data_IF_129771018100
#
_entry.id   IF_129771018100
#
_cell.length_a   1.000
_cell.length_b   1.000
_cell.length_c   1.000
_cell.angle_alpha   90.00
_cell.angle_beta   90.00
_cell.angle_gamma   90.00
#
_symmetry.space_group_name_H-M   'P 1'
#
loop_
_entity.id
_entity.type
_entity.pdbx_description
1 polymer ?
#
# COMPACT_ATOMS: atom_id res chain seq x y z
N UNK A 1 -19.21 5.29 -13.17
CA UNK A 1 -19.50 5.71 -14.57
C UNK A 1 -20.30 7.12 -14.37
N UNK A 2 -19.81 8.21 -14.51
CA UNK A 2 -20.12 9.61 -14.39
C UNK A 2 -20.03 9.96 -16.06
N UNK A 3 -21.18 10.32 -16.31
CA UNK A 3 -21.71 11.05 -17.69
C UNK A 3 -20.80 9.96 -18.87
N UNK A 4 -20.63 8.65 -18.75
CA UNK A 4 -20.14 7.87 -19.42
C UNK A 4 -18.50 7.63 -19.29
N UNK A 5 -18.04 8.71 -18.25
CA UNK A 5 -16.65 8.39 -18.15
C UNK A 5 -16.19 7.76 -16.66
N UNK A 6 -15.06 7.34 -16.48
CA UNK A 6 -14.99 6.58 -15.47
C UNK A 6 -14.25 7.85 -14.51
N UNK A 7 -14.35 7.85 -13.22
CA UNK A 7 -13.88 8.94 -12.42
C UNK A 7 -13.57 8.36 -11.21
N UNK A 8 -12.56 8.67 -10.32
CA UNK A 8 -12.00 8.50 -9.12
C UNK A 8 -13.23 9.05 -7.81
N UNK A 9 -13.56 8.55 -6.85
CA UNK A 9 -14.70 8.67 -5.98
C UNK A 9 -13.77 9.53 -4.92
N UNK A 10 -13.85 10.20 -4.09
CA UNK A 10 -13.30 10.63 -3.05
C UNK A 10 -13.70 9.67 -1.90
N UNK A 11 -12.87 9.61 -0.73
CA UNK A 11 -13.51 8.69 0.04
C UNK A 11 -13.93 9.79 1.38
N UNK A 12 -14.69 9.64 2.32
CA UNK A 12 -15.17 10.35 3.33
C UNK A 12 -14.30 11.13 3.89
N UNK A 13 -12.98 11.20 3.76
CA UNK A 13 -11.88 12.35 4.13
C UNK A 13 -11.68 13.17 3.10
N UNK A 14 -12.24 12.82 1.75
CA UNK A 14 -11.83 13.43 0.73
C UNK A 14 -10.22 13.39 -0.05
N UNK A 15 -9.82 11.87 0.45
CA UNK A 15 -8.53 11.28 -0.39
C UNK A 15 -9.39 10.69 -1.17
N UNK A 16 -8.48 10.34 -2.52
CA UNK A 16 -8.76 10.05 -3.66
C UNK A 16 -7.93 8.44 -3.42
N UNK A 17 -7.89 8.09 -2.39
CA UNK A 17 -7.19 6.46 -2.25
C UNK A 17 -7.25 5.76 -0.99
N UNK A 18 -7.95 4.36 -0.24
CA UNK A 18 -7.89 4.44 1.13
C UNK A 18 -6.94 3.75 1.60
N UNK A 19 -6.15 3.92 2.76
CA UNK A 19 -5.46 2.50 3.17
C UNK A 19 -5.65 1.24 3.47
N UNK A 20 -5.24 0.76 2.83
CA UNK A 20 -5.36 -1.11 2.85
C UNK A 20 -5.43 -1.94 4.51
N UNK A 21 -5.77 -1.16 5.48
CA UNK A 21 -5.98 -1.32 7.09
C UNK A 21 -7.32 -1.56 7.59
N UNK A 22 -7.33 -2.37 8.45
CA UNK A 22 -8.17 -2.73 9.40
C UNK A 22 -7.57 -2.70 10.68
N UNK A 23 -8.25 -2.06 11.75
CA UNK A 23 -8.05 -1.65 12.90
C UNK A 23 -9.40 -2.21 13.84
N UNK A 24 -8.86 -2.96 14.62
CA UNK A 24 -10.28 -3.42 16.11
C UNK A 24 -10.05 -2.58 17.24
N UNK A 25 -10.97 -2.02 17.67
CA UNK A 25 -10.59 -1.19 19.18
C UNK A 25 -11.23 -1.95 20.40
N UNK A 26 -10.36 -1.64 21.42
CA UNK A 26 -10.73 -2.13 22.62
C UNK A 26 -12.33 -2.15 23.30
N UNK A 27 -13.48 -1.26 22.67
CA UNK A 27 -14.57 -0.99 22.65
C UNK A 27 -15.68 -2.21 21.51
N UNK A 28 -14.87 -2.60 20.88
CA UNK A 28 -15.31 -3.85 19.58
C UNK A 28 -15.26 -2.96 18.44
N UNK A 29 -15.23 -1.78 18.02
CA UNK A 29 -15.09 -1.16 17.07
C UNK A 29 -14.57 -1.74 15.66
N UNK A 30 -14.56 -1.83 14.73
CA UNK A 30 -13.55 -2.10 13.56
C UNK A 30 -13.38 -0.60 12.77
N UNK A 31 -12.22 -0.05 12.63
CA UNK A 31 -11.99 1.09 11.54
C UNK A 31 -11.06 0.71 10.87
N UNK A 32 -11.50 1.34 9.47
CA UNK A 32 -11.21 1.09 8.29
C UNK A 32 -9.99 1.94 7.41
N UNK A 33 -9.35 2.01 7.22
CA UNK A 33 -8.59 3.09 6.15
C UNK A 33 -7.57 3.93 7.07
N UNK A 34 -7.62 5.70 6.77
CA UNK A 34 -7.32 6.44 7.53
C UNK A 34 -6.92 6.37 9.16
N UNK A 35 -8.74 6.12 9.58
CA UNK A 35 -9.19 6.00 10.78
C UNK A 35 -7.76 4.84 11.81
N UNK A 36 -8.21 3.41 11.14
CA UNK A 36 -7.04 2.50 11.83
C UNK A 36 -5.82 2.67 11.46
N UNK A 37 -4.99 3.48 9.93
CA UNK A 37 -3.59 4.11 10.13
C UNK A 37 -3.20 4.43 11.22
N UNK A 38 -4.11 5.81 11.72
CA UNK A 38 -3.96 7.08 12.52
C UNK A 38 -3.28 5.92 14.28
N UNK A 39 -4.23 4.79 14.14
CA UNK A 39 -3.69 4.06 15.76
C UNK A 39 -2.71 3.04 15.56
N UNK A 40 -1.94 3.07 14.47
CA UNK A 40 -1.04 1.97 14.02
C UNK A 40 -0.06 1.89 15.10
N UNK A 41 0.63 2.71 15.51
CA UNK A 41 1.63 2.93 16.73
C UNK A 41 1.00 2.55 18.27
N UNK A 42 -0.09 3.14 17.84
CA UNK A 42 -0.80 2.94 19.29
C UNK A 42 -1.00 1.67 19.80
N UNK A 43 -1.75 1.13 18.90
CA UNK A 43 -2.42 -0.22 18.13
C UNK A 43 -2.03 -1.26 17.78
N UNK A 44 -0.27 -1.70 17.85
CA UNK A 44 0.32 -2.22 16.70
C UNK A 44 -0.60 -3.77 16.64
N UNK A 45 -0.93 -4.39 17.65
CA UNK A 45 -1.58 -6.19 17.67
C UNK A 45 -2.79 -6.35 16.69
N UNK A 46 -3.60 -4.90 17.07
CA UNK A 46 -5.36 -5.52 16.89
C UNK A 46 -4.95 -3.96 15.80
N UNK A 47 -4.09 -3.56 14.40
CA UNK A 47 -4.51 -2.72 13.80
C UNK A 47 -3.43 -4.04 12.53
N UNK A 48 -4.28 -4.68 11.64
CA UNK A 48 -3.93 -5.27 10.76
C UNK A 48 -3.64 -4.84 9.55
N UNK A 49 -2.37 -4.82 8.57
CA UNK A 49 -1.97 -3.86 7.31
C UNK A 49 -1.56 -5.33 6.65
N UNK A 50 -1.41 -5.11 5.33
CA UNK A 50 -0.47 -6.00 4.45
C UNK A 50 -0.98 -7.14 4.46
N UNK A 51 -2.47 -7.56 4.86
CA UNK A 51 -3.33 -8.62 4.77
C UNK A 51 -2.94 -9.30 3.37
N UNK A 52 -3.01 -8.22 2.29
CA UNK A 52 -2.68 -9.20 0.80
C UNK A 52 -1.79 -9.82 0.83
N UNK A 53 -0.67 -9.98 1.42
CA UNK A 53 0.30 -11.03 1.25
C UNK A 53 0.32 -12.17 2.01
N UNK A 54 -0.74 -12.50 3.00
CA UNK A 54 -1.97 -13.82 3.84
C UNK A 54 -2.57 -14.09 2.77
N UNK A 55 -3.25 -13.84 1.90
CA UNK A 55 -4.83 -14.18 1.01
C UNK A 55 -4.37 -15.11 0.50
N UNK A 56 -4.91 -16.29 0.29
CA UNK A 56 -4.51 -17.42 -0.31
C UNK A 56 -3.37 -18.29 -0.13
N UNK A 57 -2.83 -18.23 1.15
CA UNK A 57 -1.05 -18.81 1.39
C UNK A 57 -1.76 -19.51 2.80
N UNK A 58 -0.88 -20.20 2.92
CA UNK A 58 -0.82 -21.62 3.89
C UNK A 58 0.56 -20.87 5.09
N UNK A 59 0.50 -21.24 6.50
CA UNK A 59 1.66 -21.02 7.39
C UNK A 59 2.74 -21.49 7.63
N UNK A 60 2.57 -22.75 6.63
CA UNK A 60 4.09 -23.83 6.25
C UNK A 60 4.66 -22.78 5.25
N UNK A 61 4.21 -21.62 4.45
CA UNK A 61 4.91 -21.10 3.43
C UNK A 61 5.94 -20.77 3.88
N UNK A 62 7.29 -20.84 2.81
CA UNK A 62 8.35 -20.01 4.22
C UNK A 62 8.59 -18.55 3.33
N UNK A 63 7.87 -18.34 2.47
CA UNK A 63 7.15 -16.83 2.51
C UNK A 63 6.35 -16.48 3.46
N UNK A 64 5.75 -16.95 3.85
CA UNK A 64 4.55 -16.52 5.17
C UNK A 64 5.34 -16.63 6.19
N UNK A 65 6.36 -17.78 6.57
CA UNK A 65 7.61 -17.74 7.99
C UNK A 65 8.01 -16.44 8.03
N UNK A 66 8.67 -15.66 6.78
CA UNK A 66 9.39 -14.57 7.00
C UNK A 66 8.62 -13.52 7.06
N UNK A 67 7.32 -13.39 6.75
CA UNK A 67 6.00 -11.92 6.90
C UNK A 67 6.19 -12.30 8.65
N UNK A 68 5.65 -13.45 8.93
CA UNK A 68 5.26 -13.68 10.60
C UNK A 68 6.27 -12.88 11.32
N UNK A 69 7.41 -12.82 11.38
CA UNK A 69 8.43 -12.13 12.01
C UNK A 69 8.88 -10.80 11.90
N UNK A 70 8.17 -10.57 10.72
CA UNK A 70 7.77 -8.40 11.10
C UNK A 70 6.39 -7.86 11.23
N UNK A 71 5.38 -8.71 11.52
CA UNK A 71 4.09 -8.15 11.66
C UNK A 71 3.51 -8.22 12.83
N UNK A 72 3.29 -6.93 13.31
CA UNK A 72 2.90 -7.12 14.71
C UNK A 72 1.88 -7.62 15.59
N UNK A 73 0.90 -7.99 14.61
CA UNK A 73 -0.08 -8.81 14.85
C UNK A 73 0.11 -10.56 14.89
N UNK A 74 -0.71 -11.07 15.43
CA UNK A 74 -0.50 -13.05 15.31
C UNK A 74 -0.82 -13.52 13.75
N UNK A 75 -0.18 -14.28 13.07
CA UNK A 75 -0.82 -15.42 12.61
C UNK A 75 -0.81 -16.23 12.98
N UNK A 76 -2.07 -17.31 12.61
CA UNK A 76 -2.53 -18.72 12.96
C UNK A 76 -2.75 -18.98 12.18
N UNK A 77 -2.83 -20.91 12.34
CA UNK A 77 -3.48 -21.72 11.64
C UNK A 77 -5.23 -21.95 11.98
N UNK A 78 -5.82 -21.22 10.46
CA UNK A 78 -7.43 -21.35 10.59
C UNK A 78 -7.92 -22.92 10.57
N UNK A 79 -7.12 -23.64 10.96
CA UNK A 79 -7.67 -25.10 10.76
C UNK A 79 -7.08 -26.19 9.80
N UNK A 80 -7.02 -25.64 8.63
CA UNK A 80 -6.65 -26.48 7.19
C UNK A 80 -4.97 -26.16 6.89
N UNK A 81 -4.16 -25.60 7.78
CA UNK A 81 -3.24 -25.12 7.54
C UNK A 81 -3.01 -23.20 6.84
N UNK A 82 -4.22 -22.77 6.35
CA UNK A 82 -4.61 -21.43 6.17
C UNK A 82 -3.63 -20.39 7.06
N UNK A 83 -2.99 -19.51 6.28
CA UNK A 83 -2.74 -18.17 7.08
C UNK A 83 -3.70 -17.50 7.71
N UNK A 84 -4.08 -17.49 8.68
CA UNK A 84 -5.37 -16.75 9.22
C UNK A 84 -4.46 -15.57 10.09
N UNK A 85 -5.58 -14.34 10.76
CA UNK A 85 -4.85 -13.17 11.67
C UNK A 85 -5.34 -14.01 12.90
N UNK A 86 -5.17 -13.70 14.83
CA UNK A 86 -5.64 -13.58 15.44
C UNK A 86 -5.85 -12.02 16.14
N UNK A 87 -6.98 -11.94 16.58
CA UNK A 87 -6.95 -10.33 17.18
C UNK A 87 -8.01 -10.79 18.08
N UNK A 88 -7.79 -10.12 19.43
CA UNK A 88 -8.32 -10.18 20.73
C UNK A 88 -8.98 -11.77 21.09
N UNK A 89 -8.44 -12.79 20.90
CA UNK A 89 -8.70 -13.99 20.75
C UNK A 89 -9.44 -14.77 19.58
N UNK A 90 -10.16 -13.98 19.28
CA UNK A 90 -10.98 -14.11 17.76
C UNK A 90 -9.74 -14.31 16.33
N UNK A 91 -10.55 -15.61 15.70
CA UNK A 91 -9.47 -15.64 14.58
C UNK A 91 -10.55 -15.09 12.73
N UNK A 92 -9.79 -14.50 12.39
CA UNK A 92 -10.24 -13.90 11.49
C UNK A 92 -9.75 -14.14 9.81
N UNK A 93 -9.93 -14.52 8.69
CA UNK A 93 -9.24 -15.30 7.52
C UNK A 93 -8.77 -14.19 6.67
N UNK A 94 -7.86 -13.93 6.05
CA UNK A 94 -7.47 -12.64 5.54
C UNK A 94 -8.13 -12.05 4.43
N UNK A 95 -9.45 -12.78 4.00
CA UNK A 95 -10.50 -12.82 3.20
C UNK A 95 -11.74 -11.75 3.65
N UNK A 96 -11.81 -11.91 5.07
CA UNK A 96 -12.49 -11.22 5.99
C UNK A 96 -12.35 -10.08 6.32
N UNK A 97 -10.97 -10.34 6.70
CA UNK A 97 -10.32 -8.91 6.72
C UNK A 97 -10.36 -8.06 5.47
N UNK A 98 -10.04 -8.70 4.38
CA UNK A 98 -9.97 -7.53 2.89
C UNK A 98 -11.51 -7.68 2.57
N UNK A 99 -12.25 -8.37 3.05
CA UNK A 99 -13.98 -7.80 2.96
C UNK A 99 -14.28 -6.30 3.50
N UNK A 100 -13.34 -6.53 5.05
CA UNK A 100 -13.85 -4.82 5.53
C UNK A 100 -13.33 -3.68 4.96
N UNK A 101 -12.08 -3.79 3.74
CA UNK A 101 -11.84 -2.64 3.46
C UNK A 101 -13.04 -2.92 1.98
N UNK A 102 -13.33 -3.41 1.61
CA UNK A 102 -14.28 -3.90 0.44
C UNK A 102 -15.61 -3.29 0.63
N UNK A 103 -15.97 -3.49 2.09
CA UNK A 103 -17.37 -2.55 2.60
C UNK A 103 -17.42 -1.39 2.62
N UNK A 104 -15.69 -1.32 3.13
CA UNK A 104 -15.36 0.57 2.86
C UNK A 104 -15.59 1.53 1.25
N UNK A 105 -15.21 0.60 0.85
CA UNK A 105 -15.44 0.92 -0.51
C UNK A 105 -16.52 0.51 -1.18
N UNK A 106 -17.42 0.14 -0.85
CA UNK A 106 -18.97 -0.14 -1.41
C UNK A 106 -19.64 1.20 -0.62
N UNK A 107 -19.36 1.42 0.91
CA UNK A 107 -19.99 2.48 1.24
C UNK A 107 -20.03 3.81 0.65
N UNK A 108 -18.25 4.10 0.55
CA UNK A 108 -18.34 5.32 0.05
C UNK A 108 -18.66 4.99 -1.64
N UNK A 109 -18.99 4.35 -2.48
CA UNK A 109 -19.71 4.58 -3.80
C UNK A 109 -21.00 4.31 -3.42
N UNK A 110 -21.81 3.79 -2.70
CA UNK A 110 -23.01 3.88 -2.32
C UNK A 110 -23.24 5.81 -2.05
N UNK A 111 -22.50 6.22 -1.07
CA UNK A 111 -22.56 7.52 -0.08
C UNK A 111 -22.25 8.48 -1.76
N UNK A 112 -21.54 8.29 -2.42
CA UNK A 112 -21.61 9.25 -3.90
C UNK A 112 -22.50 8.78 -4.33
N UNK A 113 -22.78 8.02 -5.37
CA UNK A 113 -23.97 7.50 -6.13
C UNK A 113 -25.13 7.54 -5.87
N UNK A 114 -25.73 7.80 -4.38
CA UNK A 114 -27.07 7.95 -3.91
C UNK A 114 -27.66 6.30 -3.95
N UNK A 115 -27.41 5.38 -4.58
CA UNK A 115 -27.91 4.02 -4.77
C UNK A 115 -26.89 3.01 -4.49
N UNK A 116 -27.64 2.04 -4.11
CA UNK A 116 -27.19 0.86 -3.87
C UNK A 116 -26.31 0.24 -4.73
N UNK A 117 -24.78 0.04 -5.06
CA UNK A 117 -23.77 -0.60 -5.21
C UNK A 117 -23.56 -2.44 -5.01
N UNK A 118 -24.25 -3.43 -5.83
CA UNK A 118 -24.00 -4.34 -6.09
C UNK A 118 -23.30 -5.43 -6.34
N UNK A 119 -22.24 -4.64 -7.41
CA UNK A 119 -21.22 -5.22 -8.57
C UNK A 119 -19.92 -4.55 -8.49
N UNK A 120 -18.68 -5.36 -8.50
CA UNK A 120 -17.81 -5.13 -8.43
C UNK A 120 -16.65 -5.42 -9.61
N UNK A 121 -15.82 -5.01 -9.93
CA UNK A 121 -14.65 -5.42 -10.70
C UNK A 121 -13.23 -5.16 -9.84
N UNK A 122 -12.80 -6.39 -9.39
CA UNK A 122 -11.74 -5.93 -8.28
C UNK A 122 -10.19 -6.25 -9.12
N UNK A 123 -9.38 -5.79 -8.65
CA UNK A 123 -7.48 -6.39 -9.19
C UNK A 123 -7.26 -6.84 -8.51
N UNK A 124 -6.13 -7.38 -8.90
CA UNK A 124 -5.40 -8.42 -8.28
C UNK A 124 -3.45 -8.19 -9.10
N UNK A 125 -2.46 -8.18 -8.18
CA UNK A 125 -1.31 -8.61 -8.80
C UNK A 125 -1.19 -9.64 -10.13
N UNK A 126 -0.54 -9.64 -10.73
CA UNK A 126 -0.56 -10.70 -12.35
C UNK A 126 0.12 -11.84 -11.69
N UNK A 127 0.37 -11.73 -10.64
CA UNK A 127 1.23 -13.10 -9.94
C UNK A 127 0.33 -13.99 -9.23
N UNK A 128 -0.71 -13.35 -8.83
CA UNK A 128 -1.71 -13.82 -8.06
C UNK A 128 -1.97 -15.07 -8.43
N UNK A 129 -2.18 -16.23 -7.91
CA UNK A 129 -2.78 -17.50 -8.44
C UNK A 129 -4.02 -17.94 -8.13
N UNK A 130 -4.35 -19.15 -8.46
CA UNK A 130 -5.97 -19.60 -8.55
C UNK A 130 -6.23 -19.16 -7.26
N UNK A 131 -5.97 -19.82 -5.84
CA UNK A 131 -6.30 -19.80 -4.77
C UNK A 131 -6.53 -18.48 -4.37
N UNK A 132 -5.41 -17.75 -4.28
CA UNK A 132 -5.46 -16.10 -4.24
C UNK A 132 -6.37 -14.94 -5.05
N UNK A 133 -6.84 -15.48 -5.95
CA UNK A 133 -7.83 -14.89 -7.04
C UNK A 133 -9.66 -15.33 -6.35
N UNK A 134 -9.61 -16.20 -5.88
CA UNK A 134 -10.54 -17.18 -5.48
C UNK A 134 -10.96 -16.26 -3.65
N UNK A 135 -9.71 -16.16 -2.98
CA UNK A 135 -9.83 -15.73 -1.47
C UNK A 135 -10.55 -14.57 -1.73
N UNK A 136 -10.19 -13.52 -2.86
CA UNK A 136 -10.58 -12.02 -3.43
C UNK A 136 -11.66 -12.54 -3.85
N UNK A 137 -12.19 -12.71 -4.56
CA UNK A 137 -13.50 -13.05 -4.76
C UNK A 137 -14.21 -13.52 -4.07
N UNK A 138 -13.71 -14.50 -2.98
CA UNK A 138 -14.82 -14.57 -1.58
C UNK A 138 -14.70 -13.60 -1.01
N UNK A 139 -13.83 -13.09 -0.51
CA UNK A 139 -13.61 -11.39 0.23
C UNK A 139 -15.06 -10.59 -0.36
N UNK A 140 -14.91 -10.05 -1.84
CA UNK A 140 -15.98 -9.56 -2.64
C UNK A 140 -17.54 -9.96 -1.71
N UNK A 141 -17.44 -11.05 -1.98
CA UNK A 141 -18.83 -11.96 -1.81
C UNK A 141 -19.45 -11.39 -0.15
N UNK A 142 -18.60 -11.87 1.04
CA UNK A 142 -18.24 -11.57 2.22
C UNK A 142 -18.51 -9.84 2.50
N UNK A 143 -18.08 -9.16 1.82
CA UNK A 143 -18.77 -7.62 1.48
C UNK A 143 -19.84 -7.21 0.77
N UNK A 144 -20.81 -7.76 0.37
CA UNK A 144 -21.96 -8.22 -0.20
C UNK A 144 -21.75 -7.57 -1.65
N UNK A 145 -20.72 -7.99 -2.24
CA UNK A 145 -20.46 -7.52 -4.05
C UNK A 145 -20.53 -8.92 -4.50
N UNK A 146 -21.18 -9.23 -5.83
CA UNK A 146 -21.09 -9.88 -6.83
C UNK A 146 -20.09 -9.45 -7.74
N UNK A 147 -18.46 -9.96 -7.83
CA UNK A 147 -17.67 -9.89 -7.99
C UNK A 147 -17.85 -10.11 -9.74
N UNK A 148 -18.00 -9.31 -10.60
CA UNK A 148 -17.80 -10.18 -12.08
C UNK A 148 -16.87 -10.15 -12.74
N UNK A 149 -15.87 -9.79 -11.99
CA UNK A 149 -14.26 -9.78 -12.69
C UNK A 149 -13.34 -9.97 -11.82
N UNK A 150 -12.57 -10.58 -11.96
CA UNK A 150 -10.83 -10.42 -11.32
C UNK A 150 -10.16 -9.88 -12.36
N UNK A 151 -9.36 -8.63 -12.31
CA UNK A 151 -8.25 -8.23 -13.06
C UNK A 151 -6.99 -8.45 -13.07
N UNK A 152 -5.90 -8.20 -13.95
CA UNK A 152 -4.69 -7.98 -13.39
C UNK A 152 -4.21 -6.28 -13.04
N UNK A 153 -3.51 -6.30 -11.73
CA UNK A 153 -3.42 -4.74 -11.46
C UNK A 153 -2.88 -3.64 -13.07
N UNK A 154 -2.07 -4.37 -13.72
CA UNK A 154 -1.09 -4.07 -14.77
C UNK A 154 -2.12 -3.76 -15.61
N UNK A 155 -2.27 -4.80 -16.47
CA UNK A 155 -3.62 -5.03 -17.30
C UNK A 155 -4.74 -3.36 -16.75
N UNK A 156 -5.26 -3.19 -15.64
CA UNK A 156 -6.03 -2.13 -14.98
C UNK A 156 -5.58 -0.84 -15.46
N UNK A 157 -4.35 -0.85 -14.79
CA UNK A 157 -3.42 0.50 -15.42
C UNK A 157 -3.49 0.78 -16.79
N UNK A 158 -3.32 -0.10 -17.82
CA UNK A 158 -2.89 -0.03 -19.47
C UNK A 158 -4.43 0.75 -19.54
N UNK A 159 -5.63 -0.34 -19.45
CA UNK A 159 -6.68 0.42 -19.32
C UNK A 159 -7.16 1.96 -19.30
N UNK A 160 -6.50 2.06 -17.96
CA UNK A 160 -6.82 3.26 -17.34
C UNK A 160 -6.44 4.39 -17.88
N UNK A 161 -4.68 4.09 -18.40
CA UNK A 161 -4.12 5.08 -19.33
C UNK A 161 -4.66 5.32 -20.02
N UNK A 162 -5.45 4.45 -20.78
CA UNK A 162 -6.20 5.03 -22.05
C UNK A 162 -5.06 4.29 -22.81
N UNK A 163 -4.24 3.42 -23.23
CA UNK A 163 -3.71 2.99 -23.95
C UNK A 163 -4.26 2.32 -25.15
N UNK A 164 -3.98 2.89 -26.44
CA UNK A 164 -4.82 2.59 -27.63
C UNK A 164 -5.31 1.30 -28.19
N UNK A 165 -6.30 1.10 -27.83
CA UNK A 165 -6.36 -0.70 -28.10
C UNK A 165 -6.10 -1.23 -29.78
N UNK A 166 -6.04 -0.14 -30.49
CA UNK A 166 -5.83 -0.29 -31.59
C UNK A 166 -4.70 -0.78 -31.76
N UNK A 167 -3.12 0.01 -31.33
CA UNK A 167 -1.97 0.08 -31.10
C UNK A 167 -1.39 -1.44 -30.62
N UNK A 168 -0.78 -1.77 -31.58
CA UNK A 168 0.18 -3.06 -30.94
C UNK A 168 1.50 -2.44 -30.24
N UNK A 169 1.94 -3.54 -29.32
CA UNK A 169 3.48 -2.59 -28.61
C UNK A 169 3.81 -3.44 -27.52
N UNK A 170 4.91 -2.68 -26.78
CA UNK A 170 5.24 -3.45 -25.40
C UNK A 170 5.34 -2.37 -24.26
N UNK A 171 4.74 -2.93 -23.39
CA UNK A 171 4.66 -1.26 -22.61
C UNK A 171 4.72 -2.43 -21.00
N UNK A 172 5.81 -1.56 -19.94
CA UNK A 172 6.20 -1.64 -18.83
C UNK A 172 5.36 -1.01 -18.03
N UNK A 173 5.21 -1.84 -16.62
CA UNK A 173 4.12 -1.21 -15.73
C UNK A 173 4.74 -0.65 -14.76
N UNK A 174 5.22 -0.07 -14.34
CA UNK A 174 6.02 0.46 -12.48
C UNK A 174 5.29 0.46 -12.12
N UNK A 175 5.03 -0.15 -11.01
CA UNK A 175 3.58 0.07 -10.05
C UNK A 175 4.24 0.64 -8.78
N UNK A 176 4.81 1.27 -7.95
CA UNK A 176 5.26 1.79 -6.67
C UNK A 176 4.41 2.45 -5.60
N UNK A 177 3.75 1.38 -5.20
CA UNK A 177 2.61 0.99 -3.96
C UNK A 177 3.31 2.39 -2.41
N UNK A 178 1.90 2.11 -1.47
CA UNK A 178 2.74 2.18 -0.17
C UNK A 178 3.81 1.53 0.69
N UNK A 179 3.31 -0.03 0.24
CA UNK A 179 4.43 -1.24 0.80
C UNK A 179 4.59 -2.17 0.01
N UNK A 180 3.89 -2.13 -1.59
CA UNK A 180 4.66 -3.12 -2.37
C UNK A 180 5.05 -2.33 -4.22
N UNK A 181 6.46 -2.97 -4.35
CA UNK A 181 7.21 -2.37 -5.68
C UNK A 181 6.89 -3.75 -6.88
N UNK A 182 6.01 -3.85 -7.59
CA UNK A 182 5.85 -4.49 -8.93
C UNK A 182 6.36 -4.26 -10.16
N UNK A 183 6.65 -4.61 -10.84
CA UNK A 183 6.97 -4.35 -12.83
C UNK A 183 6.35 -5.60 -13.66
N UNK A 184 5.69 -4.72 -14.35
CA UNK A 184 5.05 -6.00 -15.53
C UNK A 184 5.59 -5.17 -16.56
N UNK A 185 5.76 -6.68 -17.81
CA UNK A 185 6.20 -6.18 -19.09
C UNK A 185 4.61 -6.75 -19.76
N UNK A 186 4.04 -6.07 -20.24
CA UNK A 186 2.80 -6.34 -20.92
C UNK A 186 2.97 -6.71 -22.51
N UNK A 187 2.63 -7.27 -23.51
CA UNK A 187 2.34 -7.13 -24.90
C UNK A 187 0.50 -6.73 -25.47
N UNK A 188 0.52 -5.60 -25.80
CA UNK A 188 -0.54 -5.41 -26.57
C UNK A 188 -0.58 -5.51 -27.82
N UNK A 189 -1.97 -6.05 -28.37
CA UNK A 189 -2.39 -5.82 -29.77
C UNK A 189 -3.80 -6.69 -30.03
N UNK A 190 -4.18 -6.71 -31.12
CA UNK A 190 -5.73 -6.80 -31.18
C UNK A 190 -6.69 -6.42 -30.25
N UNK A 191 -6.90 -5.63 -29.09
CA UNK A 191 -7.27 -4.72 -28.27
C UNK A 191 -7.00 -5.93 -27.14
N UNK A 192 -5.90 -7.22 -26.73
CA UNK A 192 -5.62 -7.67 -25.91
C UNK A 192 -4.40 -7.65 -25.14
N UNK A 193 -4.53 -7.41 -24.09
CA UNK A 193 -2.98 -7.04 -23.01
C UNK A 193 -3.06 -8.63 -22.69
N UNK A 194 -2.01 -9.32 -22.68
CA UNK A 194 -0.96 -10.06 -21.81
C UNK A 194 0.04 -10.21 -21.22
N UNK A 195 -0.06 -10.50 -19.89
CA UNK A 195 1.49 -10.40 -18.96
C UNK A 195 2.72 -11.26 -19.68
N UNK A 196 3.59 -10.60 -20.27
CA UNK A 196 4.18 -11.39 -20.56
C UNK A 196 5.63 -11.79 -19.30
N UNK A 197 5.52 -11.32 -18.21
CA UNK A 197 6.63 -10.99 -16.98
C UNK A 197 5.98 -9.91 -16.08
N UNK A 198 5.91 -10.55 -14.87
CA UNK A 198 5.79 -10.02 -13.80
C UNK A 198 7.26 -10.17 -12.80
N UNK A 199 7.97 -9.03 -12.08
CA UNK A 199 8.55 -8.96 -10.96
C UNK A 199 8.78 -8.14 -10.24
N UNK A 200 9.07 -8.25 -8.89
CA UNK A 200 8.84 -7.05 -7.49
C UNK A 200 9.42 -7.55 -5.90
N UNK A 201 9.06 -6.45 -5.62
CA UNK A 201 9.74 -6.38 -4.14
C UNK A 201 8.59 -6.17 -3.51
N UNK A 202 8.03 -7.08 -2.22
CA UNK A 202 6.74 -7.23 -1.79
C UNK A 202 7.11 -6.07 -0.21
N UNK A 203 8.30 -6.48 -0.29
CA UNK A 203 9.32 -5.59 1.34
C UNK A 203 9.38 -3.46 0.73
N UNK A 204 9.32 -3.41 -0.56
CA UNK A 204 9.55 -2.31 -1.12
C UNK A 204 8.32 -1.04 -1.47
N UNK A 205 7.86 -0.15 -0.39
CA UNK A 205 7.10 0.96 -1.01
C UNK A 205 7.31 2.26 -0.20
N UNK A 206 6.25 3.48 -0.22
CA UNK A 206 6.45 4.07 0.30
C UNK A 206 6.66 4.47 1.84
N UNK A 207 6.21 3.51 2.74
CA UNK A 207 6.47 3.24 4.09
C UNK A 207 7.70 3.07 4.63
N UNK A 208 9.05 2.15 3.08
CA UNK A 208 10.05 2.14 3.76
C UNK A 208 10.90 3.23 3.45
N UNK A 209 10.45 4.66 2.65
CA UNK A 209 10.68 6.08 2.48
C UNK A 209 10.22 6.67 3.66
N UNK A 210 8.93 6.62 4.27
CA UNK A 210 8.71 6.92 5.43
C UNK A 210 9.46 6.86 6.70
N UNK A 211 9.90 5.23 6.47
CA UNK A 211 10.71 5.18 8.06
C UNK A 211 12.26 5.46 7.90
N UNK A 212 12.88 5.97 6.89
CA UNK A 212 14.08 6.34 5.84
C UNK A 212 14.22 7.81 6.75
N UNK A 213 13.13 8.59 6.19
CA UNK A 213 12.86 9.79 7.16
C UNK A 213 12.35 10.20 8.80
N UNK A 214 11.81 8.68 9.16
CA UNK A 214 11.46 8.83 10.48
C UNK A 214 12.91 8.54 11.24
N UNK A 215 13.38 7.49 11.00
CA UNK A 215 14.72 7.80 11.54
C UNK A 215 15.95 8.72 11.28
N UNK A 216 16.21 9.39 10.68
CA UNK A 216 16.57 10.34 10.35
C UNK A 216 16.30 11.63 11.38
N UNK A 217 14.99 12.22 11.29
CA UNK A 217 14.45 12.96 11.85
C UNK A 217 15.09 12.92 13.55
N UNK A 218 14.24 11.56 13.97
CA UNK A 218 14.58 10.77 14.87
C UNK A 218 15.80 11.10 16.09
N UNK A 219 16.92 10.72 14.88
CA UNK A 219 18.36 11.17 15.78
C UNK A 219 18.88 12.44 15.46
N UNK A 220 18.17 13.25 14.35
CA UNK A 220 18.31 14.93 14.66
C UNK A 220 17.93 15.41 16.05
N UNK A 221 16.96 15.36 16.70
CA UNK A 221 16.36 15.31 17.33
C UNK A 221 16.93 15.01 18.50
N UNK A 222 17.16 13.84 18.63
CA UNK A 222 17.55 12.54 19.44
C UNK A 222 19.32 13.70 19.85
N UNK A 223 19.94 14.34 18.90
CA UNK A 223 21.47 14.83 18.92
C UNK A 223 21.04 16.09 19.76
N UNK A 224 20.29 16.98 19.36
CA UNK A 224 19.70 18.00 19.80
C UNK A 224 19.59 18.12 21.16
N UNK A 225 18.25 16.88 21.54
CA UNK A 225 17.57 16.71 22.57
C UNK A 225 17.86 16.45 23.96
N UNK A 226 18.39 15.03 23.33
CA UNK A 226 18.91 13.89 23.96
C UNK A 226 17.60 12.56 24.46
N UNK A 227 16.58 12.99 23.51
CA UNK A 227 15.45 12.28 23.69
C UNK A 227 15.27 11.54 22.53
N UNK A 228 14.69 10.28 22.37
CA UNK A 228 14.52 9.28 21.39
C UNK A 228 12.92 9.32 20.66
N UNK A 229 12.16 9.97 19.64
CA UNK A 229 10.81 9.95 19.71
C UNK A 229 10.43 8.88 19.54
N UNK A 230 11.20 7.52 19.31
CA UNK A 230 10.48 6.58 18.65
C UNK A 230 10.19 5.57 19.78
N UNK A 231 10.72 6.32 21.20
CA UNK A 231 10.38 5.37 22.18
C UNK A 231 9.09 5.52 23.04
N UNK A 232 8.54 6.96 22.22
CA UNK A 232 7.28 7.23 23.15
C UNK A 232 6.30 7.36 21.50
N UNK A 233 5.35 6.53 21.69
CA UNK A 233 4.31 6.05 20.87
C UNK A 233 3.37 7.05 20.30
N UNK A 234 3.00 7.92 21.22
CA UNK A 234 2.28 8.95 20.70
C UNK A 234 3.71 9.91 19.74
N UNK A 235 4.35 10.18 20.08
CA UNK A 235 5.47 11.16 19.34
C UNK A 235 5.26 9.99 17.92
N UNK A 236 5.95 9.19 18.29
CA UNK A 236 6.22 8.52 17.03
C UNK A 236 4.92 8.48 16.17
N UNK A 237 3.88 8.39 16.44
CA UNK A 237 2.39 8.38 15.49
C UNK A 237 2.52 10.01 14.82
N UNK A 238 3.01 10.82 15.53
CA UNK A 238 2.61 12.17 15.03
C UNK A 238 3.86 12.29 14.31
N UNK A 239 5.30 11.58 14.40
CA UNK A 239 6.23 11.63 13.26
C UNK A 239 6.17 11.09 12.23
N UNK A 240 5.26 9.79 12.19
CA UNK A 240 4.92 9.61 11.17
C UNK A 240 4.02 9.71 10.14
N UNK A 241 3.00 10.32 10.85
CA UNK A 241 2.05 11.44 9.86
C UNK A 241 2.73 12.83 9.15
N UNK A 242 3.64 13.17 10.02
CA UNK A 242 4.57 14.70 9.12
C UNK A 242 5.44 14.12 8.50
N UNK A 243 6.28 12.74 8.24
CA UNK A 243 7.30 12.62 7.45
C UNK A 243 6.32 11.89 6.45
N UNK A 244 5.75 11.21 6.29
CA UNK A 244 4.66 11.07 5.24
C UNK A 244 4.38 12.35 4.24
N UNK A 245 3.60 12.94 4.97
CA UNK A 245 3.48 14.20 4.54
C UNK A 245 4.57 15.13 3.90
N UNK A 246 5.35 15.19 4.90
CA UNK A 246 6.81 15.60 3.86
C UNK A 246 7.07 15.06 3.09
N UNK A 247 7.34 13.39 2.78
CA UNK A 247 7.38 13.29 1.49
C UNK A 247 6.55 13.15 0.56
N UNK A 248 5.34 13.62 0.69
CA UNK A 248 4.39 13.83 -0.39
C UNK A 248 4.67 15.42 -1.05
N UNK A 249 4.71 16.02 0.39
CA UNK A 249 5.40 17.37 -0.37
C UNK A 249 6.51 17.57 -1.09
N UNK A 250 7.53 17.04 -0.87
CA UNK A 250 8.69 16.96 -1.35
C UNK A 250 9.03 16.32 -2.83
N UNK A 251 7.70 15.50 -3.14
CA UNK A 251 7.38 15.43 -4.62
C UNK A 251 6.97 16.61 -5.66
N UNK A 252 5.84 17.90 -5.23
CA UNK A 252 6.42 19.07 -5.88
C UNK A 252 7.05 20.03 -5.70
N UNK A 253 7.70 19.95 -4.26
CA UNK A 253 8.52 20.94 -3.50
C UNK A 253 9.69 20.94 -3.30
N UNK A 254 10.72 21.47 -3.66
CA UNK A 254 12.64 21.51 -3.29
C UNK A 254 12.88 21.34 -2.23
N UNK A 255 11.81 21.67 -1.00
CA UNK A 255 12.05 21.79 0.47
C UNK A 255 10.85 21.80 1.08
N UNK A 256 10.54 21.16 2.45
CA UNK A 256 9.79 20.64 3.18
C UNK A 256 9.73 21.41 4.43
N UNK A 257 8.83 21.55 5.44
CA UNK A 257 9.53 21.97 6.87
C UNK A 257 8.81 20.70 7.73
N UNK A 258 9.15 19.89 8.35
CA UNK A 258 8.45 19.26 9.60
C UNK A 258 8.54 20.57 10.83
N UNK A 259 7.64 20.84 11.12
CA UNK A 259 6.90 21.29 12.50
C UNK A 259 6.00 20.75 13.25
N UNK A 260 6.52 20.12 14.61
CA UNK A 260 5.36 19.12 15.02
C UNK A 260 5.58 20.21 17.04
N UNK A 261 5.20 20.95 17.32
CA UNK A 261 4.96 21.55 18.62
C UNK A 261 4.62 20.39 19.84
N UNK A 262 4.93 20.94 20.72
CA UNK A 262 5.03 19.92 21.83
C UNK A 262 4.46 18.98 21.86
N UNK A 263 5.55 18.49 21.00
CA UNK A 263 5.94 16.75 20.71
C UNK A 263 6.42 15.89 21.57
N UNK A 264 7.34 16.25 22.87
CA UNK A 264 8.03 15.72 23.64
C UNK A 264 7.99 16.58 24.98
N UNK A 265 8.29 16.05 26.10
CA UNK A 265 8.46 16.84 27.21
C UNK A 265 9.58 16.73 28.08
N UNK A 266 10.41 17.16 29.07
CA UNK A 266 11.40 16.41 29.72
C UNK A 266 10.88 17.41 31.33
N UNK A 267 12.31 17.57 31.91
CA UNK A 267 11.91 18.30 33.16
C UNK A 267 12.80 19.44 33.17
N UNK A 268 12.99 20.36 31.96
CA UNK A 268 13.26 21.62 31.41
C UNK A 268 11.82 21.77 31.01
N UNK A 269 10.71 21.27 30.33
CA UNK A 269 9.59 21.61 29.88
C UNK A 269 9.63 21.23 28.83
N UNK A 270 8.43 21.52 27.77
CA UNK A 270 8.07 20.91 26.63
C UNK A 270 8.72 21.47 25.76
N UNK A 271 9.12 20.39 24.38
CA UNK A 271 10.12 20.00 23.33
C UNK A 271 8.89 20.41 22.21
N UNK A 272 9.64 20.88 21.32
CA UNK A 272 9.51 21.22 19.95
C UNK A 272 10.05 20.84 18.69
N UNK A 273 9.58 20.27 17.65
CA UNK A 273 10.56 19.66 16.69
C UNK A 273 10.11 20.68 15.36
N UNK A 274 11.20 21.36 15.37
CA UNK A 274 10.83 22.12 13.59
C UNK A 274 12.44 21.87 12.84
N UNK A 275 12.33 21.15 11.96
CA UNK A 275 13.26 20.71 10.90
C UNK A 275 12.96 21.20 9.59
N UNK A 276 14.04 21.53 8.90
CA UNK A 276 13.50 22.02 7.64
C UNK A 276 14.35 20.74 6.59
N UNK A 277 13.83 19.87 5.72
CA UNK A 277 13.96 18.76 4.58
C UNK A 277 14.35 19.57 3.58
N UNK A 278 15.22 19.24 2.54
CA UNK A 278 15.16 19.46 1.32
C UNK A 278 14.77 18.17 0.45
N UNK A 279 14.13 18.40 -0.86
CA UNK A 279 14.59 17.10 -2.15
C UNK A 279 15.69 16.01 -1.73
N UNK A 280 16.75 16.84 -1.73
CA UNK A 280 18.44 16.81 -2.35
C UNK A 280 18.73 15.31 -0.77
N UNK A 281 18.44 16.02 0.03
CA UNK A 281 18.32 15.39 1.17
C UNK A 281 17.64 13.82 1.50
N UNK A 282 16.37 13.89 1.34
CA UNK A 282 15.49 13.02 1.29
C UNK A 282 16.16 12.34 0.49
N UNK A 283 15.99 12.54 -1.15
CA UNK A 283 17.23 11.51 -2.41
C UNK A 283 17.96 10.92 -1.57
N UNK A 284 19.16 11.44 -1.11
CA UNK A 284 20.32 10.71 -0.26
C UNK A 284 20.02 9.81 0.30
N UNK A 285 18.69 9.98 1.61
CA UNK A 285 18.05 9.50 2.81
C UNK A 285 18.14 7.84 2.07
N UNK A 286 17.56 7.65 1.20
CA UNK A 286 16.76 6.76 0.02
C UNK A 286 17.40 6.49 -1.24
N UNK A 287 18.40 6.67 -1.27
CA UNK A 287 19.62 6.31 -1.75
C UNK A 287 19.35 4.35 -2.57
N UNK A 288 19.64 4.08 -1.19
CA UNK A 288 19.27 2.53 -1.42
C UNK A 288 17.91 1.79 -1.75
N UNK A 289 16.94 2.32 -1.50
CA UNK A 289 15.38 2.25 -1.59
C UNK A 289 15.37 2.47 -3.38
N UNK A 290 16.04 3.28 -3.61
CA UNK A 290 15.44 3.73 -5.30
C UNK A 290 16.50 2.36 -6.02
N UNK A 291 17.82 1.89 -5.42
CA UNK A 291 18.62 1.00 -6.21
C UNK A 291 17.75 -0.18 -5.98
N UNK A 292 16.94 -0.38 -4.89
CA UNK A 292 16.46 -1.59 -5.00
C UNK A 292 15.36 -1.37 -5.92
N UNK A 293 14.87 -0.66 -6.55
CA UNK A 293 14.01 -0.62 -7.58
C UNK A 293 14.53 -1.31 -9.31
N UNK A 294 15.67 -1.29 -9.70
CA UNK A 294 16.37 -1.83 -10.46
C UNK A 294 16.02 -2.84 -10.84
N UNK A 295 16.44 -3.77 -9.66
CA UNK A 295 16.90 -5.26 -10.18
C UNK A 295 15.67 -5.57 -10.14
N UNK A 296 14.09 -5.46 -9.88
CA UNK A 296 12.85 -6.21 -10.20
C UNK A 296 12.88 -6.05 -11.64
N UNK A 297 13.17 -4.28 -12.07
CA UNK A 297 13.16 -3.65 -13.81
C UNK A 297 13.77 -4.81 -14.40
N UNK A 298 14.97 -4.73 -14.56
CA UNK A 298 15.90 -5.80 -15.12
C UNK A 298 15.49 -6.69 -15.38
N UNK A 299 15.14 -8.08 -14.01
CA UNK A 299 14.48 -9.46 -14.17
C UNK A 299 13.33 -9.37 -14.71
N UNK A 300 11.90 -8.30 -14.83
CA UNK A 300 10.79 -8.02 -15.64
C UNK A 300 11.35 -8.14 -16.91
N UNK A 301 11.89 -7.19 -17.32
CA UNK A 301 12.79 -7.40 -18.98
C UNK A 301 13.08 -8.36 -19.64
N UNK A 302 13.74 -9.29 -18.42
CA UNK A 302 14.49 -10.49 -18.80
C UNK A 302 13.65 -11.57 -18.82
N UNK A 303 13.11 -11.75 -18.30
CA UNK A 303 11.97 -12.50 -17.97
C UNK A 303 10.69 -12.65 -19.16
N UNK A 304 10.69 -11.67 -19.55
CA UNK A 304 9.80 -11.49 -20.82
C UNK A 304 10.26 -11.27 -21.93
N UNK A 305 11.65 -11.95 -22.14
CA UNK A 305 12.86 -12.19 -23.22
C UNK A 305 12.63 -11.31 -24.20
N UNK A 306 12.58 -9.62 -23.81
CA UNK A 306 12.55 -8.60 -24.20
C UNK A 306 14.06 -7.47 -24.25
N UNK A 307 13.99 -6.54 -25.29
CA UNK A 307 15.05 -5.44 -25.16
C UNK A 307 14.28 -4.84 -24.12
N UNK A 308 14.84 -3.69 -23.34
CA UNK A 308 14.33 -2.14 -22.91
C UNK A 308 14.36 -1.57 -23.57
N UNK A 309 15.44 -1.63 -25.14
CA UNK A 309 14.20 -0.81 -26.58
C UNK A 309 13.64 -0.93 -26.85
N UNK A 310 12.73 -2.39 -27.15
CA UNK A 310 11.34 -2.97 -27.50
C UNK A 310 10.24 -2.83 -26.49
N UNK A 311 10.66 -2.03 -25.50
CA UNK A 311 9.46 -1.55 -24.67
C UNK A 311 9.13 0.32 -25.52
N UNK A 312 7.70 0.22 -25.94
CA UNK A 312 6.80 1.53 -26.17
C UNK A 312 6.45 2.85 -25.65
N UNK A 313 6.07 2.13 -24.27
CA UNK A 313 5.60 3.20 -23.47
C UNK A 313 6.15 2.46 -22.17
N UNK A 314 6.24 3.24 -20.87
CA UNK A 314 6.56 3.31 -19.32
C UNK A 314 5.24 3.19 -18.66
N UNK A 315 4.93 2.94 -17.76
CA UNK A 315 3.39 3.55 -17.36
C UNK A 315 4.10 3.75 -15.80
N UNK A 316 3.57 4.80 -15.19
CA UNK A 316 4.02 4.91 -13.66
C UNK A 316 2.71 5.04 -12.96
N UNK A 317 2.80 4.12 -11.91
CA UNK A 317 1.21 3.41 -11.00
C UNK A 317 1.97 3.51 -9.81
N UNK A 318 0.89 3.47 -8.53
CA UNK A 318 1.16 3.67 -7.46
C UNK A 318 1.44 5.32 -6.90
N UNK A 319 0.95 5.90 -5.68
CA UNK A 319 1.46 6.91 -5.40
C UNK A 319 2.76 7.01 -5.40
N UNK A 320 3.68 5.99 -4.73
CA UNK A 320 5.39 6.27 -4.54
C UNK A 320 6.18 6.89 -5.67
N UNK A 321 5.15 6.27 -6.87
CA UNK A 321 6.22 6.62 -8.33
C UNK A 321 5.97 8.07 -8.66
N UNK A 322 5.63 9.29 -7.39
CA UNK A 322 5.74 10.82 -7.88
C UNK A 322 6.70 11.04 -6.84
N UNK A 323 7.70 10.14 -6.10
CA UNK A 323 9.08 10.35 -5.44
C UNK A 323 9.78 11.13 -6.73
#
# INVERSE_FOLDING_TARGET
MVDGKAKVIENAEGDRTTPSIVAFTEDGEVLVGQSAKRQSVTNPTNTLNAVKRLIGRYTNDPLIKKEMKHLPFNVVDGGNGAAWVQVEGEKYSPSQISAFILQKMKETAESYLGEDVTQAVITVPAYFNDAQRQATKDAGAIAGLEVARIVNEPTAAAIAYGVDKDKSGKVAVFDLGGGTFDVSVLDMGDGVFEVLATSGDSHLGGDDFDDALIDYVASEFKKENGIDLRDDKMALQRLKEACEKAKCELSSGSETQINLPFITADATGPKHLMLTLSRAKFESLCSDLFDRCKKPCLQAIEDAGVKASEIDEVLLVGGSSRI
#
